data_IF_923340004369
#
_entry.id   IF_923340004369
#
_cell.length_a   1.000
_cell.length_b   1.000
_cell.length_c   1.000
_cell.angle_alpha   90.00
_cell.angle_beta   90.00
_cell.angle_gamma   90.00
#
_symmetry.space_group_name_H-M   'P 1'
#
loop_
_entity.id
_entity.type
_entity.pdbx_description
1 polymer ?
#
# COMPACT_ATOMS: atom_id res chain seq x y z
N UNK A 1 -24.14 16.35 6.74
CA UNK A 1 -22.26 15.98 6.39
C UNK A 1 -22.16 15.39 7.99
N UNK A 2 -21.61 13.93 8.17
CA UNK A 2 -21.04 13.81 9.31
C UNK A 2 -19.67 14.13 9.80
N UNK A 3 -19.52 14.47 10.84
CA UNK A 3 -18.49 14.87 11.78
C UNK A 3 -17.27 13.52 11.52
N UNK A 4 -18.02 12.56 11.34
CA UNK A 4 -16.77 11.55 11.92
C UNK A 4 -15.80 11.31 10.00
N UNK A 5 -16.66 11.76 9.54
CA UNK A 5 -15.67 11.92 8.09
C UNK A 5 -14.77 13.04 7.69
N UNK A 6 -15.31 13.98 8.33
CA UNK A 6 -14.02 14.88 8.51
C UNK A 6 -12.89 14.93 9.82
N UNK A 7 -13.28 14.33 10.45
CA UNK A 7 -11.90 13.77 11.54
C UNK A 7 -10.85 12.91 10.64
N UNK A 8 -11.55 11.76 10.12
CA UNK A 8 -10.90 10.97 9.51
C UNK A 8 -10.30 11.48 8.16
N UNK A 9 -10.61 12.87 7.57
CA UNK A 9 -9.80 13.34 6.16
C UNK A 9 -8.73 14.28 7.28
N UNK A 10 -9.03 14.56 8.48
CA UNK A 10 -7.91 15.89 9.13
C UNK A 10 -6.38 14.87 9.73
N UNK A 11 -7.09 13.82 10.18
CA UNK A 11 -5.88 12.47 10.47
C UNK A 11 -5.08 12.41 9.83
N UNK A 12 -6.02 11.74 8.11
CA UNK A 12 -4.81 11.55 7.42
C UNK A 12 -4.08 12.29 6.40
N UNK A 13 -4.90 13.54 6.60
CA UNK A 13 -4.12 15.04 6.19
C UNK A 13 -2.88 15.17 6.96
N UNK A 14 -3.09 14.99 8.15
CA UNK A 14 -2.11 15.52 9.52
C UNK A 14 -0.91 13.78 9.51
N UNK A 15 -1.37 12.71 9.30
CA UNK A 15 -0.67 11.59 8.71
C UNK A 15 0.60 12.47 7.40
N UNK A 16 0.01 13.10 6.31
CA UNK A 16 0.41 13.32 5.39
C UNK A 16 1.85 13.70 5.92
N UNK A 17 1.12 14.86 6.42
CA UNK A 17 2.01 15.91 7.07
C UNK A 17 3.13 15.52 7.76
N UNK A 18 2.82 14.97 8.84
CA UNK A 18 4.03 14.23 9.53
C UNK A 18 4.97 13.00 8.81
N UNK A 19 4.52 12.73 7.61
CA UNK A 19 5.42 12.05 7.29
C UNK A 19 6.71 12.99 6.19
N UNK A 20 5.95 13.86 5.39
CA UNK A 20 6.61 14.60 4.92
C UNK A 20 7.79 15.06 6.26
N UNK A 21 7.77 15.66 7.06
CA UNK A 21 8.63 16.63 7.89
C UNK A 21 9.73 15.20 8.63
N UNK A 22 8.62 13.88 8.31
CA UNK A 22 9.78 13.06 9.07
C UNK A 22 11.01 12.36 8.21
N UNK A 23 10.44 13.01 6.67
CA UNK A 23 11.47 12.94 5.31
C UNK A 23 12.74 13.77 5.62
N UNK A 24 11.93 14.66 5.45
CA UNK A 24 12.76 15.91 5.18
C UNK A 24 13.72 15.87 6.55
N UNK A 25 13.31 15.78 7.70
CA UNK A 25 14.00 16.10 8.64
C UNK A 25 15.16 15.11 8.60
N UNK A 26 14.87 13.74 8.25
CA UNK A 26 15.98 12.28 7.92
C UNK A 26 17.01 13.18 6.87
N UNK A 27 16.62 13.88 6.35
CA UNK A 27 17.18 14.13 4.45
C UNK A 27 17.99 14.83 5.02
N UNK A 28 18.26 16.47 5.77
CA UNK A 28 18.91 17.32 6.44
C UNK A 28 19.76 17.25 7.04
N UNK A 29 19.22 16.23 8.16
CA UNK A 29 20.17 16.01 9.21
C UNK A 29 21.25 14.71 8.85
N UNK A 30 20.82 13.58 7.94
CA UNK A 30 21.63 12.92 8.04
C UNK A 30 22.89 12.92 6.85
N UNK A 31 22.18 13.93 6.08
CA UNK A 31 23.37 14.27 5.11
C UNK A 31 24.48 15.48 6.00
N UNK A 32 23.91 16.56 6.97
CA UNK A 32 24.40 17.74 7.31
C UNK A 32 24.94 17.71 8.90
N UNK A 33 24.37 16.49 9.42
CA UNK A 33 24.71 16.78 10.89
C UNK A 33 26.10 16.28 11.16
N UNK A 34 26.58 16.75 12.18
CA UNK A 34 28.40 16.51 12.53
C UNK A 34 28.84 17.46 11.07
N UNK A 35 28.57 17.94 10.37
CA UNK A 35 29.09 18.89 9.50
C UNK A 35 29.08 20.28 9.80
N UNK A 36 27.71 20.17 10.37
CA UNK A 36 27.02 22.16 10.49
C UNK A 36 26.43 21.93 11.86
N UNK A 37 26.40 22.91 12.24
CA UNK A 37 25.47 23.52 13.52
C UNK A 37 23.80 23.14 13.94
N UNK A 38 23.57 22.64 14.75
CA UNK A 38 22.27 21.75 15.42
C UNK A 38 21.12 23.41 14.55
N UNK A 39 21.60 24.49 14.90
CA UNK A 39 20.67 25.61 14.51
C UNK A 39 20.36 25.81 12.79
N UNK A 40 21.89 25.69 12.31
CA UNK A 40 22.27 25.58 10.86
C UNK A 40 21.00 24.82 10.04
N UNK A 41 20.87 22.96 10.66
CA UNK A 41 20.01 22.36 10.11
C UNK A 41 18.90 22.62 10.12
N UNK A 42 18.65 23.71 11.14
CA UNK A 42 16.73 23.86 11.69
C UNK A 42 16.69 24.97 10.68
N UNK A 43 17.30 25.69 10.35
CA UNK A 43 16.93 26.95 9.34
C UNK A 43 17.04 26.35 8.17
N UNK A 44 17.97 25.40 7.64
CA UNK A 44 17.57 24.62 6.36
C UNK A 44 16.34 24.11 5.95
N UNK A 45 15.38 23.43 7.70
CA UNK A 45 14.16 22.67 7.63
C UNK A 45 12.84 23.54 7.26
N UNK A 46 13.57 25.09 8.30
CA UNK A 46 12.53 25.71 7.83
C UNK A 46 12.59 26.88 6.24
N UNK A 47 13.39 26.65 5.64
CA UNK A 47 13.70 26.93 3.80
C UNK A 47 12.89 26.42 3.82
N UNK A 48 12.52 25.06 3.48
CA UNK A 48 11.71 24.31 3.00
C UNK A 48 10.30 24.08 3.61
N UNK A 49 10.16 24.55 4.97
CA UNK A 49 8.81 24.69 5.32
C UNK A 49 8.23 25.77 5.91
N UNK A 50 8.46 27.17 5.01
CA UNK A 50 8.35 28.45 6.02
C UNK A 50 6.89 28.97 6.53
N UNK A 51 6.36 28.02 6.31
CA UNK A 51 4.82 28.10 6.68
C UNK A 51 4.82 27.55 8.47
N UNK A 52 6.02 26.58 9.08
CA UNK A 52 5.62 26.20 9.98
C UNK A 52 6.56 26.68 11.10
N UNK A 53 6.03 27.26 11.93
CA UNK A 53 6.26 28.36 12.94
C UNK A 53 7.22 27.59 13.96
N UNK A 54 6.47 25.77 13.80
CA UNK A 54 7.20 25.15 15.39
C UNK A 54 8.75 24.99 15.11
N UNK A 55 9.52 25.26 14.11
CA UNK A 55 10.72 25.44 13.74
C UNK A 55 11.30 26.49 14.31
N UNK A 56 11.10 27.25 14.88
CA UNK A 56 11.40 28.61 15.39
C UNK A 56 11.42 28.44 17.16
N UNK A 57 10.57 27.72 17.52
CA UNK A 57 10.66 26.87 18.73
C UNK A 57 11.47 26.11 19.23
N UNK A 58 11.57 25.22 18.19
CA UNK A 58 12.89 24.30 18.54
C UNK A 58 13.77 24.56 18.27
N UNK A 59 14.78 25.88 17.67
CA UNK A 59 15.77 26.54 17.39
C UNK A 59 15.64 27.32 18.82
N UNK A 60 14.78 27.02 19.94
CA UNK A 60 14.73 27.94 21.21
C UNK A 60 15.24 27.26 21.99
N UNK A 61 14.68 25.70 21.73
CA UNK A 61 14.83 24.84 22.77
C UNK A 61 16.24 24.27 22.21
N UNK A 62 17.28 24.46 21.21
CA UNK A 62 18.38 23.55 20.95
C UNK A 62 19.29 25.11 21.53
N UNK A 63 19.09 25.84 21.93
CA UNK A 63 20.03 27.42 22.50
C UNK A 63 20.16 27.12 24.15
N UNK A 64 18.92 26.36 24.89
CA UNK A 64 18.81 26.19 26.15
C UNK A 64 19.65 24.43 26.23
N UNK A 65 20.17 24.30 25.41
CA UNK A 65 21.25 22.91 25.39
C UNK A 65 20.24 21.99 25.17
N UNK A 66 19.14 21.70 24.96
CA UNK A 66 18.12 20.64 24.57
C UNK A 66 18.76 20.02 23.11
N UNK A 67 18.66 18.40 22.88
CA UNK A 67 19.67 17.67 21.92
C UNK A 67 18.46 18.23 20.55
N UNK A 68 18.76 18.11 19.39
CA UNK A 68 18.32 18.65 17.89
C UNK A 68 16.95 17.59 18.07
N UNK A 69 17.53 16.20 18.04
CA UNK A 69 16.11 15.09 18.21
C UNK A 69 15.32 15.36 19.08
N UNK A 70 15.55 15.77 20.38
CA UNK A 70 14.54 15.21 21.55
C UNK A 70 13.63 17.14 21.03
N UNK A 71 14.52 17.78 20.33
CA UNK A 71 13.90 19.26 20.25
C UNK A 71 12.60 19.13 19.57
N UNK A 72 12.54 18.49 18.19
CA UNK A 72 12.21 18.05 16.81
C UNK A 72 10.80 17.44 17.44
N UNK A 73 10.73 15.94 18.10
CA UNK A 73 9.98 14.64 18.71
C UNK A 73 9.04 15.92 19.72
N UNK A 74 9.57 16.67 21.04
CA UNK A 74 8.68 17.75 21.83
C UNK A 74 7.56 18.40 21.10
N UNK A 75 8.06 18.71 19.15
CA UNK A 75 7.63 19.95 18.68
C UNK A 75 6.39 19.15 18.00
N UNK A 76 6.96 17.73 18.12
CA UNK A 76 5.86 17.01 17.36
C UNK A 76 6.06 17.61 15.90
N UNK A 77 7.29 17.41 15.15
CA UNK A 77 7.61 17.50 13.82
C UNK A 77 8.66 16.18 13.45
N UNK A 78 8.43 15.94 14.22
CA UNK A 78 9.09 14.13 13.96
C UNK A 78 8.35 13.06 14.78
N UNK A 79 7.50 12.08 14.11
CA UNK A 79 7.29 11.17 14.86
C UNK A 79 8.43 10.41 15.88
N UNK A 80 7.37 9.74 16.85
CA UNK A 80 7.96 8.64 18.00
C UNK A 80 9.05 7.56 17.29
N UNK A 81 8.45 6.82 16.15
CA UNK A 81 9.86 6.13 15.69
C UNK A 81 10.85 7.04 15.01
N UNK A 82 10.88 7.66 13.95
CA UNK A 82 11.52 9.02 13.56
C UNK A 82 12.89 9.52 14.76
N UNK A 83 12.07 9.62 15.74
CA UNK A 83 13.01 10.41 17.11
C UNK A 83 13.79 8.98 17.43
N UNK A 84 13.31 8.11 18.17
CA UNK A 84 14.17 6.64 18.26
C UNK A 84 15.14 6.37 17.20
N UNK A 85 14.98 6.28 15.95
CA UNK A 85 15.73 6.44 15.00
C UNK A 85 17.06 7.26 14.80
N UNK A 86 17.09 8.25 15.05
CA UNK A 86 17.71 9.21 14.90
C UNK A 86 18.39 9.50 16.37
N UNK A 87 17.84 9.52 17.53
CA UNK A 87 18.90 9.63 18.62
C UNK A 87 19.64 8.46 18.90
N UNK A 88 18.94 7.16 18.24
CA UNK A 88 20.04 5.58 18.37
C UNK A 88 21.29 5.71 17.65
N UNK A 89 20.96 6.14 16.02
CA UNK A 89 21.75 6.57 15.05
C UNK A 89 22.98 7.57 15.66
N UNK A 90 22.49 8.44 16.20
CA UNK A 90 23.55 9.81 17.39
C UNK A 90 24.82 8.89 17.77
N UNK A 91 24.08 8.19 19.24
CA UNK A 91 25.45 7.16 19.58
C UNK A 91 26.16 6.09 18.85
N UNK A 92 25.62 5.74 17.59
CA UNK A 92 26.73 4.83 17.42
C UNK A 92 27.60 5.73 16.30
N UNK A 93 28.06 6.47 16.66
CA UNK A 93 28.82 7.19 15.02
C UNK A 93 28.82 7.25 13.37
N UNK A 94 27.43 6.82 13.63
CA UNK A 94 27.53 6.29 11.64
C UNK A 94 26.29 7.12 11.10
N UNK A 95 25.79 7.78 11.96
CA UNK A 95 24.78 8.42 11.65
C UNK A 95 23.89 8.75 9.94
N UNK A 96 25.29 9.01 9.00
CA UNK A 96 25.11 9.17 7.89
C UNK A 96 25.04 7.99 6.84
N UNK A 97 25.42 6.59 7.49
CA UNK A 97 25.31 5.79 7.07
C UNK A 97 23.84 4.95 7.31
N UNK A 98 23.49 5.20 8.17
CA UNK A 98 22.70 4.90 8.96
C UNK A 98 20.96 5.61 8.18
N UNK A 99 21.08 6.84 7.89
CA UNK A 99 20.11 7.69 7.04
C UNK A 99 20.24 7.30 5.45
N UNK A 100 21.43 7.18 5.15
CA UNK A 100 21.08 6.64 4.11
C UNK A 100 20.61 5.68 3.78
N UNK A 101 20.52 4.37 3.92
CA UNK A 101 19.63 3.47 4.82
C UNK A 101 18.22 3.48 4.59
N UNK A 102 17.88 3.92 6.07
CA UNK A 102 16.78 4.10 5.76
C UNK A 102 15.94 5.14 5.04
N UNK A 103 16.52 6.36 3.99
CA UNK A 103 16.10 6.94 3.03
C UNK A 103 15.82 6.02 1.93
N UNK A 104 16.87 4.81 0.94
CA UNK A 104 16.99 3.81 0.28
C UNK A 104 16.30 2.91 0.18
N UNK A 105 16.00 2.07 1.94
CA UNK A 105 14.93 1.39 2.26
C UNK A 105 13.80 1.96 2.39
N UNK A 106 13.41 3.15 2.59
CA UNK A 106 11.89 4.02 2.59
C UNK A 106 11.73 3.97 0.94
N UNK A 107 12.63 4.49 0.54
CA UNK A 107 12.12 5.00 -1.03
C UNK A 107 11.91 3.70 -1.72
N UNK A 108 12.94 2.54 -1.88
CA UNK A 108 12.24 0.98 -2.37
C UNK A 108 10.83 0.80 -2.26
N UNK A 109 10.27 0.68 -0.47
CA UNK A 109 9.14 0.23 -0.49
C UNK A 109 7.64 1.54 -0.78
N UNK A 110 8.06 2.40 -1.06
CA UNK A 110 7.17 3.69 -1.98
C UNK A 110 6.97 2.93 -3.16
N UNK A 111 8.60 2.74 -3.85
CA UNK A 111 8.38 2.31 -5.33
C UNK A 111 7.69 1.00 -5.06
N UNK A 112 7.56 0.07 -4.27
CA UNK A 112 6.84 -1.17 -3.79
C UNK A 112 5.38 -0.57 -3.97
N UNK A 113 4.99 -0.09 -3.27
CA UNK A 113 3.61 0.19 -2.94
C UNK A 113 3.09 0.76 -4.29
N UNK A 114 3.67 1.87 -4.83
CA UNK A 114 3.48 2.61 -5.63
C UNK A 114 3.56 1.46 -7.24
N UNK A 115 3.80 0.62 -7.19
CA UNK A 115 3.86 -0.26 -8.09
C UNK A 115 2.60 -1.44 -8.28
N UNK A 116 2.13 -1.56 -6.89
CA UNK A 116 1.02 -2.47 -5.89
C UNK A 116 -0.17 -1.30 -6.85
N UNK A 117 -0.11 0.13 -6.41
CA UNK A 117 -1.19 1.06 -6.88
C UNK A 117 -0.88 1.19 -8.15
N UNK A 118 0.00 1.07 -9.32
CA UNK A 118 -0.40 1.21 -10.66
C UNK A 118 -0.73 0.16 -11.42
N UNK A 119 -0.49 -1.15 -10.51
CA UNK A 119 -0.84 -2.65 -11.19
C UNK A 119 -2.84 -2.82 -10.89
N UNK A 120 -2.99 -1.54 -10.07
CA UNK A 120 -4.49 -1.52 -9.64
C UNK A 120 -5.52 -0.68 -10.84
N UNK A 121 -4.59 0.62 -11.27
CA UNK A 121 -5.19 1.52 -12.56
C UNK A 121 -5.97 0.62 -13.64
N UNK A 122 -4.58 -0.50 -14.43
CA UNK A 122 -5.45 -1.59 -15.03
C UNK A 122 -6.85 -1.82 -15.29
N UNK A 123 -6.95 -2.65 -14.40
CA UNK A 123 -8.35 -3.39 -13.99
C UNK A 123 -9.55 -1.81 -13.78
N UNK A 124 -8.83 -0.76 -13.15
CA UNK A 124 -9.89 0.09 -12.91
C UNK A 124 -10.27 1.09 -14.27
N UNK A 125 -9.24 1.12 -15.24
CA UNK A 125 -9.61 1.32 -16.41
C UNK A 125 -10.50 0.31 -17.37
N UNK A 126 -10.11 -0.90 -17.32
CA UNK A 126 -11.25 -1.78 -17.60
C UNK A 126 -12.48 -1.98 -17.61
N UNK A 127 -12.39 -1.87 -16.30
CA UNK A 127 -13.93 -1.62 -15.81
C UNK A 127 -14.30 -0.72 -16.31
N UNK A 128 -14.05 0.91 -16.17
CA UNK A 128 -14.59 2.02 -16.78
C UNK A 128 -15.15 1.85 -18.38
N UNK A 129 -14.28 1.81 -19.02
CA UNK A 129 -14.20 0.97 -20.44
C UNK A 129 -15.18 0.08 -20.92
N UNK A 130 -15.44 -0.20 -19.89
CA UNK A 130 -16.82 -1.59 -19.97
C UNK A 130 -17.98 -0.84 -19.27
N UNK A 131 -18.11 -0.33 -18.53
CA UNK A 131 -19.37 0.54 -18.47
C UNK A 131 -19.74 1.34 -19.36
N UNK A 132 -18.79 2.42 -20.11
CA UNK A 132 -18.72 3.15 -21.05
C UNK A 132 -19.53 2.54 -22.16
N UNK A 133 -18.83 1.28 -22.75
CA UNK A 133 -18.89 0.83 -23.70
C UNK A 133 -20.66 -0.24 -23.20
N UNK A 134 -21.04 -0.41 -22.43
CA UNK A 134 -21.94 -1.13 -22.01
C UNK A 134 -23.08 0.11 -22.21
N UNK A 135 -23.12 0.94 -21.62
CA UNK A 135 -24.11 2.12 -21.44
C UNK A 135 -24.17 2.65 -22.92
N UNK A 136 -23.01 2.89 -24.14
CA UNK A 136 -23.36 3.40 -25.12
C UNK A 136 -24.28 2.43 -25.95
N UNK A 137 -23.96 1.02 -26.13
CA UNK A 137 -24.60 -0.39 -26.54
C UNK A 137 -26.24 -0.25 -26.07
N UNK A 138 -26.27 -0.28 -24.48
CA UNK A 138 -28.04 -0.21 -24.49
C UNK A 138 -28.76 1.14 -24.39
N UNK A 139 -28.07 2.05 -24.53
CA UNK A 139 -28.97 3.24 -25.15
C UNK A 139 -28.77 4.45 -25.98
N UNK A 140 -27.78 3.88 -26.35
CA UNK A 140 -27.31 4.21 -28.11
C UNK A 140 -27.75 3.55 -29.01
N UNK A 141 -27.30 2.36 -28.76
CA UNK A 141 -27.07 1.77 -30.34
C UNK A 141 -28.25 0.58 -29.77
N UNK A 142 -28.53 -0.09 -28.82
CA UNK A 142 -29.89 -1.03 -28.98
C UNK A 142 -31.34 -0.14 -29.49
N UNK A 143 -31.37 1.03 -28.55
CA UNK A 143 -32.43 1.52 -29.50
C UNK A 143 -32.76 2.16 -30.46
N UNK A 144 -31.74 2.11 -31.53
CA UNK A 144 -31.57 2.99 -32.77
C UNK A 144 -31.82 1.85 -33.70
N UNK A 145 -32.11 0.49 -33.28
CA UNK A 145 -33.06 -0.62 -34.32
C UNK A 145 -34.40 -0.88 -34.02
N UNK A 146 -35.03 -0.41 -34.86
CA UNK A 146 -36.34 -1.00 -34.73
C UNK A 146 -36.76 -2.51 -34.77
N UNK A 147 -35.95 -3.44 -34.03
CA UNK A 147 -36.50 -5.01 -33.30
C UNK A 147 -37.85 -5.10 -33.26
N UNK A 148 -38.48 -5.75 -34.58
CA UNK A 148 -39.70 -6.77 -34.59
C UNK A 148 -39.75 -7.65 -33.92
N UNK A 149 -41.55 -8.58 -33.60
CA UNK A 149 -41.12 -9.56 -33.00
C UNK A 149 -40.57 -10.78 -33.61
N UNK A 150 -40.69 -10.62 -35.50
CA UNK A 150 -39.95 -11.60 -36.03
C UNK A 150 -38.42 -11.15 -36.08
N UNK A 151 -37.79 -10.21 -36.11
CA UNK A 151 -36.46 -10.09 -35.60
C UNK A 151 -36.23 -10.64 -34.45
N UNK A 152 -36.96 -10.59 -33.71
CA UNK A 152 -36.85 -10.89 -32.13
C UNK A 152 -36.53 -12.68 -31.97
N UNK A 153 -37.35 -12.99 -32.58
CA UNK A 153 -37.47 -14.93 -32.82
C UNK A 153 -35.92 -15.47 -33.36
N UNK A 154 -34.88 -14.82 -33.77
CA UNK A 154 -33.63 -15.02 -34.81
C UNK A 154 -33.01 -14.38 -33.76
N UNK A 155 -33.04 -13.91 -32.55
CA UNK A 155 -32.38 -13.42 -31.42
C UNK A 155 -31.67 -14.14 -30.40
N UNK A 156 -30.76 -14.46 -29.67
CA UNK A 156 -30.37 -14.84 -28.66
C UNK A 156 -31.22 -14.79 -27.56
N UNK A 157 -31.47 -15.66 -26.53
CA UNK A 157 -32.89 -15.33 -25.33
C UNK A 157 -32.45 -14.25 -24.29
N UNK A 158 -31.38 -13.67 -24.01
CA UNK A 158 -30.99 -12.66 -23.61
C UNK A 158 -31.22 -11.39 -23.82
N UNK A 159 -31.43 -11.00 -25.05
CA UNK A 159 -31.84 -9.82 -26.31
C UNK A 159 -33.03 -9.15 -25.42
N UNK A 160 -34.05 -9.76 -25.52
CA UNK A 160 -35.28 -9.62 -24.56
C UNK A 160 -35.15 -9.06 -23.06
N UNK A 161 -33.91 -9.52 -22.58
CA UNK A 161 -33.48 -8.50 -21.25
C UNK A 161 -32.73 -7.13 -21.67
N UNK A 162 -31.82 -7.45 -22.37
CA UNK A 162 -31.36 -6.26 -22.74
C UNK A 162 -31.97 -5.15 -23.60
N UNK A 163 -33.39 -5.67 -23.95
CA UNK A 163 -34.21 -4.25 -24.86
C UNK A 163 -35.12 -4.18 -23.55
N UNK A 164 -35.01 -4.75 -22.68
CA UNK A 164 -35.56 -4.03 -21.43
C UNK A 164 -35.26 -3.20 -20.64
N UNK A 165 -34.17 -3.67 -20.33
CA UNK A 165 -32.46 -2.71 -19.92
C UNK A 165 -32.20 -1.43 -20.67
N UNK A 166 -32.44 -1.61 -21.40
CA UNK A 166 -32.61 -0.46 -22.39
C UNK A 166 -33.53 0.73 -22.16
N UNK A 167 -34.88 0.21 -22.26
CA UNK A 167 -35.74 1.22 -21.97
C UNK A 167 -35.98 1.42 -20.25
N UNK A 168 -35.47 0.87 -19.50
CA UNK A 168 -35.00 1.19 -18.10
C UNK A 168 -33.56 1.09 -17.46
N UNK A 169 -33.56 2.54 -17.35
CA UNK A 169 -32.29 3.58 -17.28
C UNK A 169 -31.79 2.66 -15.72
N UNK A 170 -32.50 2.41 -14.78
CA UNK A 170 -32.31 2.39 -13.32
C UNK A 170 -31.17 1.18 -13.13
N UNK A 171 -31.53 -0.04 -14.61
CA UNK A 171 -31.03 -1.31 -14.68
C UNK A 171 -29.68 -0.85 -14.65
N UNK A 172 -28.68 -0.15 -15.35
CA UNK A 172 -27.67 0.17 -15.43
C UNK A 172 -27.02 0.61 -13.90
N UNK A 173 -28.06 1.77 -13.69
CA UNK A 173 -27.48 1.95 -12.10
C UNK A 173 -27.76 1.09 -11.03
N UNK A 174 -28.68 0.24 -10.80
CA UNK A 174 -28.43 -0.75 -9.95
C UNK A 174 -26.90 -1.62 -10.12
N UNK A 175 -26.99 -2.56 -11.80
CA UNK A 175 -25.48 -2.63 -11.86
C UNK A 175 -24.37 -2.32 -11.21
N UNK A 176 -24.02 -0.93 -11.77
CA UNK A 176 -23.39 0.17 -11.23
C UNK A 176 -22.89 -0.19 -9.76
N UNK A 177 -24.47 0.15 -8.72
CA UNK A 177 -24.17 0.12 -7.13
C UNK A 177 -23.48 -1.27 -6.65
N UNK A 178 -24.31 -2.28 -7.35
CA UNK A 178 -23.91 -3.77 -6.88
C UNK A 178 -22.08 -3.70 -7.15
N UNK A 179 -21.74 -3.53 -8.27
CA UNK A 179 -20.41 -3.52 -8.66
C UNK A 179 -19.58 -2.49 -8.06
N UNK A 180 -19.74 -1.64 -7.71
CA UNK A 180 -19.33 -0.28 -6.58
C UNK A 180 -19.18 -1.10 -5.37
N UNK A 181 -20.28 -2.08 -4.28
CA UNK A 181 -20.53 -2.40 -3.31
C UNK A 181 -19.69 -3.52 -3.16
N UNK A 182 -19.93 -4.72 -4.25
CA UNK A 182 -18.47 -5.72 -4.39
C UNK A 182 -17.05 -4.75 -4.53
N UNK A 183 -16.86 -4.04 -4.88
CA UNK A 183 -15.37 -3.61 -5.18
C UNK A 183 -15.13 -3.08 -3.64
N UNK A 184 -15.89 -2.62 -3.08
CA UNK A 184 -15.99 -1.53 -1.73
C UNK A 184 -15.88 -2.32 -0.64
N UNK A 185 -16.33 -3.49 -0.72
CA UNK A 185 -16.27 -5.04 0.28
C UNK A 185 -15.33 -5.66 -0.37
N UNK A 186 -14.68 -5.93 -1.04
CA UNK A 186 -13.31 -6.15 -1.21
C UNK A 186 -12.22 -5.20 -0.88
N UNK A 187 -12.13 -4.32 -1.17
CA UNK A 187 -10.90 -3.33 -0.53
C UNK A 187 -11.28 -3.45 1.30
N UNK A 188 -12.21 -3.36 1.98
CA UNK A 188 -12.46 -3.25 3.39
C UNK A 188 -11.86 -4.62 4.02
N UNK A 189 -12.34 -5.67 2.78
CA UNK A 189 -12.13 -7.52 3.18
C UNK A 189 -10.31 -7.82 2.54
N UNK A 190 -9.59 -6.84 1.96
CA UNK A 190 -8.25 -6.89 1.08
C UNK A 190 -7.05 -7.11 2.64
N UNK A 191 -7.32 -7.48 3.27
CA UNK A 191 -6.48 -8.25 4.40
C UNK A 191 -6.35 -9.53 4.55
N UNK A 192 -7.58 -10.44 3.93
CA UNK A 192 -7.71 -11.43 3.60
C UNK A 192 -7.34 -12.31 2.44
N UNK A 193 -8.00 -11.06 1.34
CA UNK A 193 -7.90 -11.81 0.20
C UNK A 193 -6.55 -11.08 -0.59
N UNK A 194 -5.91 -9.87 -0.38
CA UNK A 194 -5.09 -9.18 -1.04
C UNK A 194 -3.65 -10.11 -0.71
N UNK A 195 -2.75 -10.83 -1.60
CA UNK A 195 -1.67 -11.12 -1.21
C UNK A 195 -0.45 -9.93 -1.20
N UNK A 196 -0.77 -8.64 -1.53
CA UNK A 196 0.25 -7.62 -2.10
C UNK A 196 0.07 -6.95 -0.41
N UNK A 197 -1.02 -6.67 0.18
CA UNK A 197 -1.31 -6.47 1.64
C UNK A 197 -0.61 -6.96 2.44
N UNK A 198 -1.13 -8.24 2.30
CA UNK A 198 -0.07 -9.12 3.60
C UNK A 198 1.45 -8.94 3.36
N UNK A 199 1.66 -9.04 2.42
CA UNK A 199 3.53 -8.58 1.92
C UNK A 199 3.73 -7.63 2.42
N UNK A 200 3.36 -6.09 1.95
CA UNK A 200 3.53 -4.93 2.22
C UNK A 200 2.85 -5.02 4.12
N UNK A 201 2.66 -4.90 4.79
CA UNK A 201 2.74 -5.62 6.16
C UNK A 201 4.00 -6.04 6.57
N UNK A 202 3.90 -7.26 6.25
CA UNK A 202 5.40 -8.02 6.52
C UNK A 202 6.59 -7.10 6.31
N UNK A 203 6.39 -6.45 5.07
CA UNK A 203 7.85 -5.75 4.91
C UNK A 203 8.40 -4.70 5.76
N UNK A 204 6.66 -3.94 5.63
CA UNK A 204 6.95 -3.25 7.13
C UNK A 204 7.65 -3.50 8.68
N UNK A 205 7.35 -4.78 9.00
CA UNK A 205 8.29 -5.41 9.67
C UNK A 205 9.68 -5.46 9.31
N UNK A 206 9.90 -6.31 8.83
CA UNK A 206 11.24 -6.17 8.68
C UNK A 206 12.30 -4.99 8.26
N UNK A 207 11.56 -4.24 7.72
CA UNK A 207 12.10 -2.89 7.76
C UNK A 207 12.37 -1.95 8.88
N UNK A 208 11.28 -2.63 10.15
CA UNK A 208 11.33 -2.28 11.05
C UNK A 208 12.36 -2.79 12.17
N UNK A 209 12.62 -3.36 12.18
CA UNK A 209 13.63 -5.11 12.84
C UNK A 209 14.72 -4.00 12.33
N UNK A 210 14.86 -4.07 10.91
CA UNK A 210 16.77 -3.89 10.27
C UNK A 210 17.06 -2.31 10.71
N UNK A 211 16.08 -1.38 10.96
CA UNK A 211 16.06 0.21 11.26
C UNK A 211 16.53 -0.40 12.96
N UNK A 212 15.82 -0.64 13.24
CA UNK A 212 15.84 -1.12 14.85
C UNK A 212 17.30 -1.25 15.36
N UNK A 213 17.62 -2.60 14.60
CA UNK A 213 19.01 -3.11 14.96
C UNK A 213 20.00 -2.25 14.79
N UNK A 214 19.93 -1.98 12.91
CA UNK A 214 21.02 -0.86 13.15
C UNK A 214 21.01 0.16 14.08
N UNK A 215 20.09 0.66 14.94
CA UNK A 215 20.01 1.13 15.58
C UNK A 215 20.20 1.23 17.12
N UNK A 216 21.13 -0.06 17.43
CA UNK A 216 21.76 -0.62 18.47
C UNK A 216 20.84 -1.25 19.34
N UNK A 217 19.26 -1.45 19.17
CA UNK A 217 18.26 -2.02 19.87
C UNK A 217 18.07 -3.82 19.56
N UNK A 218 17.90 -4.51 20.97
CA UNK A 218 18.09 -5.81 20.67
C UNK A 218 16.79 -5.94 19.79
N UNK A 219 16.77 -7.15 18.92
CA UNK A 219 15.45 -7.36 18.43
C UNK A 219 14.38 -7.50 19.18
N UNK A 220 14.84 -8.02 20.28
CA UNK A 220 13.13 -8.23 21.44
C UNK A 220 12.08 -6.95 21.58
N UNK A 221 13.12 -6.22 21.62
CA UNK A 221 13.06 -4.75 22.38
C UNK A 221 12.45 -4.18 21.19
N UNK A 222 12.60 -4.34 20.07
CA UNK A 222 11.85 -3.58 18.71
C UNK A 222 10.53 -4.40 18.55
N UNK A 223 10.81 -5.69 18.48
CA UNK A 223 9.24 -6.19 18.66
C UNK A 223 8.24 -6.01 18.78
N UNK A 224 8.51 -6.23 20.78
CA UNK A 224 7.83 -5.66 21.97
C UNK A 224 7.29 -3.88 21.27
N UNK A 225 7.89 -2.99 20.90
CA UNK A 225 6.80 -1.78 20.55
C UNK A 225 6.46 -1.53 19.07
N UNK A 226 6.71 -2.84 18.11
CA UNK A 226 6.23 -2.38 17.05
C UNK A 226 4.32 -2.36 16.98
N UNK A 227 4.10 -1.23 16.23
CA UNK A 227 2.69 -0.62 16.31
C UNK A 227 2.00 -1.17 15.09
N UNK A 228 2.92 -1.98 13.60
CA UNK A 228 2.09 -2.26 12.43
C UNK A 228 1.58 -4.04 12.91
N UNK A 229 0.27 -4.15 11.46
CA UNK A 229 -0.15 -5.38 11.83
C UNK A 229 0.42 -6.53 11.72
N UNK A 230 1.18 -6.66 10.99
CA UNK A 230 2.33 -7.92 10.79
C UNK A 230 2.33 -8.69 12.12
N UNK A 231 2.32 -8.15 13.04
CA UNK A 231 2.93 -9.00 14.10
C UNK A 231 1.52 -8.52 15.82
N UNK A 232 1.17 -9.87 16.02
CA UNK A 232 0.33 -9.90 17.19
C UNK A 232 1.24 -9.70 18.68
N UNK A 233 1.91 -8.40 18.57
CA UNK A 233 2.95 -8.48 20.20
C UNK A 233 2.58 -8.84 21.76
N UNK A 234 0.71 -8.56 22.02
CA UNK A 234 0.48 -9.64 22.97
C UNK A 234 0.67 -10.88 22.99
N UNK A 235 0.44 -11.93 22.08
CA UNK A 235 0.88 -13.03 21.44
C UNK A 235 2.48 -13.38 21.58
N UNK A 236 3.57 -12.67 20.97
CA UNK A 236 5.00 -12.55 20.80
C UNK A 236 4.98 -12.45 22.62
N UNK A 237 4.71 -11.45 23.17
CA UNK A 237 5.10 -11.37 24.58
C UNK A 237 4.54 -12.37 25.71
N UNK A 238 3.68 -13.08 25.75
CA UNK A 238 2.98 -13.99 25.86
C UNK A 238 4.48 -15.92 25.84
N UNK A 239 4.28 -15.85 24.59
CA UNK A 239 5.02 -16.77 24.00
C UNK A 239 6.85 -16.47 24.60
N UNK A 240 7.38 -15.67 24.75
CA UNK A 240 8.70 -15.38 25.20
C UNK A 240 8.67 -15.58 26.67
N UNK A 241 7.42 -14.96 27.52
CA UNK A 241 7.42 -15.41 28.69
C UNK A 241 6.90 -16.65 29.06
N UNK A 242 6.38 -17.54 28.06
CA UNK A 242 6.89 -19.54 28.49
C UNK A 242 7.87 -19.66 27.70
N UNK A 243 9.04 -19.30 28.05
CA UNK A 243 10.08 -19.63 27.38
C UNK A 243 10.28 -19.93 25.81
N UNK A 244 9.37 -19.57 25.06
CA UNK A 244 9.75 -19.69 23.38
C UNK A 244 11.11 -19.06 23.49
N UNK A 245 11.79 -19.73 22.06
CA UNK A 245 12.77 -19.02 21.22
C UNK A 245 12.81 -17.54 20.76
N UNK A 246 13.17 -16.72 20.65
CA UNK A 246 13.22 -15.43 19.81
C UNK A 246 12.48 -15.35 18.51
N UNK A 247 13.16 -16.36 17.52
CA UNK A 247 12.34 -16.69 16.32
C UNK A 247 10.86 -17.67 16.46
N UNK A 248 11.02 -18.22 17.26
CA UNK A 248 9.44 -19.42 17.30
C UNK A 248 8.39 -18.42 17.93
N UNK A 249 8.92 -17.38 19.02
CA UNK A 249 8.11 -16.54 19.16
C UNK A 249 7.21 -15.59 18.34
N UNK A 250 8.17 -15.12 17.58
CA UNK A 250 7.88 -14.03 16.83
C UNK A 250 7.04 -15.34 15.36
N UNK A 251 7.35 -16.01 14.99
CA UNK A 251 6.95 -16.87 13.58
C UNK A 251 5.15 -17.23 14.06
N UNK A 252 4.87 -17.34 15.41
CA UNK A 252 3.85 -17.86 16.44
C UNK A 252 2.90 -16.78 16.27
N UNK A 253 3.67 -15.31 16.71
CA UNK A 253 2.95 -14.14 16.83
C UNK A 253 2.53 -13.73 15.43
N UNK A 254 2.78 -14.01 14.26
CA UNK A 254 2.85 -13.64 13.41
C UNK A 254 1.03 -13.32 12.98
N UNK A 255 0.36 -12.74 12.24
CA UNK A 255 -1.24 -12.65 11.94
C UNK A 255 -0.93 -13.04 10.15
N UNK A 256 0.14 -12.70 9.78
CA UNK A 256 -0.54 -13.12 8.54
C UNK A 256 0.70 -14.62 8.10
N UNK A 257 0.53 -15.58 6.57
CA UNK A 257 1.28 -16.79 6.65
C UNK A 257 2.72 -16.30 6.29
N UNK A 258 3.25 -17.10 6.80
CA UNK A 258 5.28 -17.60 7.09
C UNK A 258 5.13 -18.32 5.60
N UNK A 259 6.12 -18.00 5.04
CA UNK A 259 6.68 -19.00 3.42
C UNK A 259 7.41 -19.84 4.27
N UNK A 260 7.65 -21.19 3.41
CA UNK A 260 8.80 -21.83 4.38
C UNK A 260 10.32 -21.32 4.10
N UNK A 261 10.36 -20.50 2.86
CA UNK A 261 11.23 -19.71 2.90
C UNK A 261 11.73 -18.62 4.22
N UNK A 262 10.77 -17.83 3.93
CA UNK A 262 11.10 -16.90 4.83
C UNK A 262 11.46 -17.14 6.57
N UNK A 263 10.51 -18.32 7.10
CA UNK A 263 10.38 -19.08 8.24
C UNK A 263 12.19 -19.50 8.00
N UNK A 264 12.57 -19.96 7.31
CA UNK A 264 14.27 -20.43 7.43
C UNK A 264 14.46 -19.34 7.76
N UNK A 265 14.87 -17.67 6.69
CA UNK A 265 15.25 -16.87 6.92
C UNK A 265 15.41 -16.22 8.21
N UNK A 266 13.89 -16.70 8.78
CA UNK A 266 13.85 -15.78 10.17
C UNK A 266 14.19 -16.27 11.19
N UNK A 267 14.44 -17.47 11.05
CA UNK A 267 15.18 -18.76 12.03
C UNK A 267 16.38 -18.51 11.90
N UNK A 268 17.14 -17.90 10.94
CA UNK A 268 18.39 -17.87 10.66
C UNK A 268 18.61 -16.70 10.83
N UNK A 269 17.91 -15.23 10.59
CA UNK A 269 18.35 -13.94 11.02
C UNK A 269 18.08 -13.62 12.80
N UNK A 270 17.57 -14.44 13.49
CA UNK A 270 17.27 -14.57 14.80
C UNK A 270 18.34 -15.18 15.71
N UNK A 271 18.48 -16.40 15.69
CA UNK A 271 18.55 -17.49 16.19
C UNK A 271 20.43 -17.59 15.60
N UNK A 272 20.67 -17.16 14.77
CA UNK A 272 22.24 -16.91 14.03
C UNK A 272 23.53 -16.52 15.12
N UNK A 273 24.59 -16.14 14.85
CA UNK A 273 25.32 -15.53 15.34
C UNK A 273 24.78 -14.45 16.26
N UNK A 274 25.07 -13.80 17.71
CA UNK A 274 24.56 -12.79 18.08
C UNK A 274 25.84 -11.53 17.73
N UNK A 275 26.55 -11.70 17.46
CA UNK A 275 27.72 -10.81 16.75
C UNK A 275 27.21 -10.25 15.06
N UNK A 276 26.73 -11.54 14.77
CA UNK A 276 26.14 -10.93 13.18
C UNK A 276 24.85 -10.45 13.48
N UNK A 277 24.01 -10.52 14.07
CA UNK A 277 22.61 -10.58 14.25
C UNK A 277 22.24 -9.11 13.19
N UNK A 278 22.91 -7.86 13.26
CA UNK A 278 22.76 -6.70 12.90
C UNK A 278 22.84 -6.97 11.40
N UNK A 279 23.27 -7.93 10.64
CA UNK A 279 24.21 -7.97 9.63
C UNK A 279 23.03 -9.46 8.64
N UNK A 280 22.94 -10.43 9.65
CA UNK A 280 21.67 -11.40 9.15
C UNK A 280 20.12 -10.65 8.84
N UNK A 281 19.88 -9.92 10.22
CA UNK A 281 18.48 -8.99 9.80
C UNK A 281 19.07 -7.80 8.47
N UNK A 282 19.63 -7.52 8.04
CA UNK A 282 19.93 -7.13 6.94
C UNK A 282 19.77 -7.85 5.64
N UNK A 283 19.92 -9.00 5.41
CA UNK A 283 20.34 -9.84 4.77
C UNK A 283 18.91 -10.20 4.59
N UNK A 284 18.17 -10.96 5.63
CA UNK A 284 16.48 -11.24 6.21
C UNK A 284 16.36 -10.20 4.58
N UNK A 285 15.82 -8.56 5.23
CA UNK A 285 15.29 -7.13 4.75
C UNK A 285 15.70 -7.90 3.56
N UNK A 286 16.92 -7.69 2.80
CA UNK A 286 17.17 -7.41 1.27
C UNK A 286 16.58 -8.68 0.32
N UNK A 287 16.78 -10.05 1.43
CA UNK A 287 16.21 -10.91 0.55
C UNK A 287 14.37 -10.87 0.78
N UNK A 288 13.53 -10.17 1.78
CA UNK A 288 12.41 -10.12 1.59
C UNK A 288 11.66 -9.63 0.78
N UNK A 289 12.64 -7.99 0.45
CA UNK A 289 12.34 -7.08 -0.26
C UNK A 289 12.83 -7.61 -1.55
N UNK A 290 13.86 -8.67 -2.38
CA UNK A 290 13.55 -9.20 -3.58
C UNK A 290 12.46 -10.27 -3.93
N UNK A 291 12.45 -11.20 -2.99
CA UNK A 291 11.06 -11.78 -3.45
C UNK A 291 9.96 -10.88 -3.28
N UNK A 292 9.59 -9.88 -2.57
CA UNK A 292 8.27 -8.91 -2.73
C UNK A 292 8.28 -8.62 -3.89
N UNK A 293 9.20 -7.97 -4.39
CA UNK A 293 9.41 -7.32 -5.86
C UNK A 293 9.29 -8.05 -6.96
N UNK A 294 9.64 -9.76 -6.87
CA UNK A 294 9.26 -10.75 -8.05
C UNK A 294 7.81 -11.11 -7.60
N UNK A 295 6.81 -11.29 -6.78
CA UNK A 295 5.88 -11.50 -6.31
C UNK A 295 4.95 -10.55 -7.26
N UNK A 296 5.05 -9.23 -6.88
CA UNK A 296 4.89 -7.83 -7.64
C UNK A 296 4.80 -8.19 -8.59
N UNK A 297 5.85 -8.45 -9.68
CA UNK A 297 5.96 -8.48 -10.83
C UNK A 297 4.74 -9.62 -11.47
N UNK A 298 4.88 -10.78 -10.69
CA UNK A 298 4.06 -11.86 -11.03
C UNK A 298 2.45 -11.52 -11.17
N UNK A 299 2.21 -10.78 -10.13
CA UNK A 299 0.88 -10.46 -9.68
C UNK A 299 0.49 -9.53 -10.83
N UNK A 300 1.30 -8.49 -11.03
CA UNK A 300 0.91 -7.44 -12.25
C UNK A 300 0.96 -8.30 -13.32
N UNK A 301 1.94 -9.24 -13.58
CA UNK A 301 1.73 -9.93 -15.15
C UNK A 301 0.08 -10.71 -15.38
N UNK A 302 -0.03 -11.54 -13.92
CA UNK A 302 -1.66 -11.69 -13.99
C UNK A 302 -2.39 -11.06 -13.73
N UNK A 303 -2.73 -9.65 -12.88
CA UNK A 303 -3.61 -8.65 -13.81
C UNK A 303 -3.73 -8.32 -15.16
N UNK A 304 -2.55 -8.05 -15.78
CA UNK A 304 -2.65 -7.25 -16.55
C UNK A 304 -3.32 -8.55 -17.79
N UNK A 305 -2.96 -9.91 -17.72
CA UNK A 305 -3.27 -10.62 -18.47
C UNK A 305 -4.66 -10.94 -18.46
N UNK A 306 -5.03 -11.06 -17.05
CA UNK A 306 -6.62 -10.51 -16.81
C UNK A 306 -7.67 -9.71 -17.35
N UNK A 307 -6.59 -8.76 -17.24
CA UNK A 307 -7.84 -7.05 -18.00
C UNK A 307 -7.04 -7.12 -19.36
N UNK A 308 -6.38 -8.26 -19.82
CA UNK A 308 -6.55 -7.98 -21.57
C UNK A 308 -7.44 -9.26 -21.73
N UNK A 309 -7.93 -10.44 -21.11
CA UNK A 309 -8.89 -11.27 -21.24
C UNK A 309 -10.36 -10.77 -20.84
N UNK A 310 -10.45 -9.77 -20.21
CA UNK A 310 -11.68 -8.85 -20.21
C UNK A 310 -11.56 -7.99 -20.80
N UNK A 311 -10.93 -7.08 -21.65
CA UNK A 311 -11.16 -6.56 -23.02
C UNK A 311 -11.20 -7.10 -24.14
N UNK A 312 -10.69 -8.24 -24.10
CA UNK A 312 -10.93 -8.96 -25.49
C UNK A 312 -12.20 -9.94 -25.25
N UNK A 313 -12.70 -10.26 -23.80
CA UNK A 313 -14.25 -10.71 -23.47
C UNK A 313 -15.14 -9.47 -24.01
N UNK A 314 -15.06 -8.31 -23.35
CA UNK A 314 -15.95 -7.34 -23.74
C UNK A 314 -16.26 -7.26 -25.08
N UNK A 315 -14.81 -7.24 -26.24
CA UNK A 315 -15.28 -6.96 -27.88
C UNK A 315 -15.94 -7.96 -28.38
N UNK A 316 -15.78 -9.60 -27.59
CA UNK A 316 -16.54 -10.53 -28.01
C UNK A 316 -18.21 -10.40 -27.80
N UNK A 317 -18.06 -10.40 -26.82
CA UNK A 317 -19.58 -9.76 -26.37
C UNK A 317 -20.55 -9.28 -27.35
N UNK A 318 -19.43 -7.71 -27.30
CA UNK A 318 -20.02 -6.55 -28.17
C UNK A 318 -20.22 -7.15 -29.69
N UNK A 319 -19.35 -7.50 -30.09
CA UNK A 319 -19.34 -8.14 -31.64
C UNK A 319 -19.89 -9.09 -32.08
N UNK A 320 -19.45 -10.58 -31.48
CA UNK A 320 -20.09 -11.60 -31.36
C UNK A 320 -21.41 -11.71 -30.77
N UNK A 321 -21.60 -11.56 -29.46
CA UNK A 321 -22.64 -11.82 -28.68
C UNK A 321 -24.32 -10.74 -29.50
N UNK A 322 -23.82 -9.58 -29.59
CA UNK A 322 -24.22 -8.23 -29.47
C UNK A 322 -24.74 -7.83 -30.89
N UNK A 323 -23.61 -7.29 -31.90
CA UNK A 323 -23.78 -6.69 -33.01
C UNK A 323 -24.31 -8.21 -34.12
N UNK A 324 -22.89 -9.02 -34.28
CA UNK A 324 -23.70 -9.76 -35.22
C UNK A 324 -24.90 -10.55 -35.10
N UNK A 325 -25.00 -10.97 -34.22
CA UNK A 325 -27.12 -11.66 -34.01
C UNK A 325 -27.66 -10.69 -34.41
N UNK A 326 -27.38 -9.25 -34.46
CA UNK A 326 -28.19 -8.31 -34.46
C UNK A 326 -28.77 -7.87 -36.10
N UNK A 327 -27.58 -7.84 -36.69
CA UNK A 327 -27.53 -7.95 -38.10
C UNK A 327 -27.94 -9.19 -38.79
N UNK A 328 -27.43 -10.19 -38.39
CA UNK A 328 -28.23 -11.39 -39.26
C UNK A 328 -29.84 -11.49 -38.76
N UNK A 329 -30.39 -11.50 -37.65
CA UNK A 329 -31.61 -11.02 -37.15
C UNK A 329 -32.37 -9.90 -38.30
N UNK A 330 -31.50 -8.83 -38.30
CA UNK A 330 -32.56 -7.83 -39.34
C UNK A 330 -32.20 -8.41 -40.90
N UNK A 331 -31.33 -9.13 -41.19
CA UNK A 331 -31.28 -9.64 -42.02
C UNK A 331 -32.21 -10.42 -42.74
N UNK A 332 -32.46 -11.63 -41.68
CA UNK A 332 -33.37 -12.80 -42.13
C UNK A 332 -34.83 -12.57 -41.69
N UNK A 333 -34.71 -10.95 -41.36
CA UNK A 333 -36.20 -10.73 -40.69
C UNK A 333 -36.78 -9.07 -42.11
N UNK A 334 -35.85 -8.87 -43.19
CA UNK A 334 -36.07 -7.91 -44.11
C UNK A 334 -36.29 -9.11 -45.21
N UNK A 335 -35.52 -10.22 -45.29
CA UNK A 335 -35.84 -11.25 -46.52
C UNK A 335 -37.00 -12.21 -45.84
#
# INVERSE_FOLDING_TARGET
MNTSENLQILDKLQINLQQKYDEAVIEVVGRLYGRKSDIYLIDILKEMYPREKRFDEVKVLIRKGIDIFTALYQKQLINKQTYEYLSSAKRIRNLKEFVKVYRDSTKEIKEVIASLQKQLVSPAISFLMHYAVFYTMLYKILPAFSIDKKTLSFLPSYFPFLIYASKHPWIFYLYVVISLGIILTLYFVQDKFNPAYKMAEKMKLYLYLYQSTKAGKKVEEAIKVYKGKAVDVGKFNSLMFKGKSLAESLLLSMKYSVSPIEKTLLISALEGDEKEVSKNIEDLYKEMLDMTKQVINRIGNILSFIAMIMVAGILLFFYGGFYLPLIEAIRNSLG
#
